data_IF_479944206808
#
_entry.id   IF_479944206808
#
_cell.length_a   1.000
_cell.length_b   1.000
_cell.length_c   1.000
_cell.angle_alpha   90.00
_cell.angle_beta   90.00
_cell.angle_gamma   90.00
#
_symmetry.space_group_name_H-M   'P 1'
#
loop_
_entity.id
_entity.type
_entity.pdbx_description
1 polymer ?
#
# COMPACT_ATOMS: atom_id res chain seq x y z
N UNK A 1 -0.51 -6.89 -23.20
CA UNK A 1 0.49 -5.80 -23.06
C UNK A 1 1.37 -6.03 -21.47
N UNK A 2 2.47 -6.42 -21.60
CA UNK A 2 3.33 -7.14 -20.70
C UNK A 2 4.02 -5.51 -19.68
N UNK A 3 3.70 -5.82 -18.37
CA UNK A 3 3.92 -4.54 -17.77
C UNK A 3 4.89 -5.01 -16.83
N UNK A 4 6.64 -4.96 -17.46
CA UNK A 4 7.59 -5.23 -16.83
C UNK A 4 7.90 -4.03 -16.23
N UNK A 5 8.95 -4.00 -15.48
CA UNK A 5 9.31 -2.66 -14.26
C UNK A 5 8.45 -2.04 -12.75
N UNK A 6 8.16 -2.49 -11.81
CA UNK A 6 7.70 -1.59 -10.64
C UNK A 6 8.45 -0.76 -10.36
N UNK A 7 9.44 0.65 -10.92
CA UNK A 7 10.23 1.40 -10.22
C UNK A 7 9.82 1.59 -8.73
N UNK A 8 10.77 1.46 -7.78
CA UNK A 8 10.88 2.14 -6.43
C UNK A 8 10.80 3.47 -6.55
N UNK A 9 9.31 4.11 -5.64
CA UNK A 9 9.01 5.89 -6.03
C UNK A 9 9.33 5.81 -4.20
N UNK A 10 9.76 7.11 -4.07
CA UNK A 10 9.82 7.83 -2.90
C UNK A 10 8.98 8.76 -2.82
N UNK A 11 8.12 9.63 -2.12
CA UNK A 11 7.99 10.90 -1.32
C UNK A 11 8.81 11.55 -0.69
N UNK A 12 9.16 12.77 -1.19
CA UNK A 12 10.06 13.63 -1.18
C UNK A 12 9.66 14.95 0.34
N UNK A 13 10.44 14.41 1.37
CA UNK A 13 10.45 15.47 2.50
C UNK A 13 11.53 16.64 2.01
N UNK A 14 11.07 17.73 2.21
CA UNK A 14 12.53 19.07 2.31
C UNK A 14 12.51 19.28 4.01
N UNK A 15 13.91 19.21 3.45
CA UNK A 15 15.08 20.19 4.49
C UNK A 15 15.94 21.00 4.04
N UNK A 16 15.43 22.67 3.91
CA UNK A 16 16.32 23.26 3.63
C UNK A 16 17.08 24.20 5.02
N UNK A 17 18.41 23.53 4.70
CA UNK A 17 19.39 24.66 5.47
C UNK A 17 20.28 25.48 5.08
N UNK A 18 20.05 26.75 5.54
CA UNK A 18 21.38 27.92 4.93
C UNK A 18 20.21 28.90 3.81
N UNK A 19 19.46 29.68 4.84
CA UNK A 19 20.02 31.01 4.55
C UNK A 19 19.93 31.84 5.03
N UNK A 20 20.86 32.47 6.07
CA UNK A 20 20.34 34.08 6.92
C UNK A 20 19.72 35.09 6.11
N UNK A 21 18.67 35.36 6.47
CA UNK A 21 17.97 36.94 6.43
C UNK A 21 17.60 37.22 7.30
N UNK A 22 17.40 38.44 8.02
CA UNK A 22 17.73 38.91 9.44
C UNK A 22 15.36 39.09 9.45
N UNK A 23 15.01 38.84 10.41
CA UNK A 23 13.83 39.27 10.97
C UNK A 23 14.08 40.07 12.20
N UNK A 24 13.23 40.96 10.99
CA UNK A 24 13.06 42.12 11.90
C UNK A 24 11.37 42.04 12.76
N UNK A 25 12.00 42.49 14.11
CA UNK A 25 10.66 42.41 15.14
C UNK A 25 9.63 43.29 14.93
N UNK A 26 8.19 42.63 14.61
CA UNK A 26 6.97 43.19 14.59
C UNK A 26 6.11 42.26 16.02
N UNK A 27 5.49 43.29 16.72
CA UNK A 27 4.11 42.69 17.80
C UNK A 27 3.07 41.35 17.12
N UNK A 28 3.06 40.66 18.36
CA UNK A 28 2.18 39.39 18.61
C UNK A 28 0.86 40.66 19.04
N UNK A 29 -0.01 40.28 18.31
CA UNK A 29 -2.08 40.30 19.12
C UNK A 29 -2.62 40.54 18.10
N UNK A 30 -4.11 39.42 18.59
CA UNK A 30 -4.54 38.62 18.10
C UNK A 30 -6.03 38.56 16.94
N UNK A 31 -6.02 37.75 16.26
CA UNK A 31 -6.68 37.58 15.22
C UNK A 31 -7.13 36.31 14.29
N UNK A 32 -7.38 35.73 14.99
CA UNK A 32 -7.51 33.67 14.02
C UNK A 32 -8.31 34.56 12.39
N UNK A 33 -7.49 34.13 11.75
CA UNK A 33 -7.64 33.54 10.70
C UNK A 33 -6.08 32.64 10.38
N UNK A 34 -6.74 31.24 11.18
CA UNK A 34 -5.90 30.14 10.36
C UNK A 34 -6.30 29.97 8.95
N UNK A 35 -5.11 30.83 7.82
CA UNK A 35 -5.31 29.98 6.79
C UNK A 35 -5.61 28.61 6.16
N UNK A 36 -6.17 27.97 6.23
CA UNK A 36 -6.57 26.62 5.99
C UNK A 36 -5.63 26.44 4.92
N UNK A 37 -4.28 25.88 4.49
CA UNK A 37 -4.22 25.42 3.64
C UNK A 37 -4.95 24.24 3.52
N UNK A 38 -5.57 24.10 2.38
CA UNK A 38 -6.66 23.36 1.82
C UNK A 38 -5.77 22.46 0.59
N UNK A 39 -4.92 21.91 1.08
CA UNK A 39 -3.58 21.15 -0.05
C UNK A 39 -3.29 19.73 0.71
N UNK A 40 -3.97 19.32 1.05
CA UNK A 40 -4.03 17.85 0.68
C UNK A 40 -4.37 17.66 -0.94
N UNK A 41 -3.05 16.90 -1.29
CA UNK A 41 -2.97 16.36 -2.53
C UNK A 41 -4.30 15.83 -3.40
N UNK A 42 -5.04 16.46 -4.18
CA UNK A 42 -6.52 16.05 -4.83
C UNK A 42 -6.14 14.68 -5.24
N UNK A 43 -6.76 13.61 -4.97
CA UNK A 43 -6.65 12.57 -5.92
C UNK A 43 -6.25 12.65 -7.79
N UNK A 44 -5.51 12.54 -8.03
CA UNK A 44 -4.82 12.99 -9.18
C UNK A 44 -5.54 12.81 -10.40
N UNK A 45 -5.83 13.58 -10.66
CA UNK A 45 -7.41 13.72 -11.70
C UNK A 45 -6.79 13.01 -13.00
N UNK A 46 -7.51 12.27 -13.22
CA UNK A 46 -6.91 11.32 -14.34
C UNK A 46 -8.12 11.54 -15.54
N UNK A 47 -7.09 11.85 -16.67
CA UNK A 47 -8.07 12.08 -18.08
C UNK A 47 -8.85 11.08 -18.17
N UNK A 48 -10.64 10.64 -18.47
CA UNK A 48 -11.55 10.18 -18.64
C UNK A 48 -10.82 9.18 -19.84
N UNK A 49 -10.34 9.57 -20.84
CA UNK A 49 -10.35 9.10 -21.72
C UNK A 49 -9.01 7.81 -21.19
N UNK A 50 -8.03 7.46 -19.99
CA UNK A 50 -7.56 6.81 -20.01
C UNK A 50 -8.23 5.82 -19.14
N UNK A 51 -9.76 5.43 -18.85
CA UNK A 51 -10.65 4.88 -17.81
C UNK A 51 -10.63 3.24 -18.48
N UNK A 52 -10.77 3.39 -19.54
CA UNK A 52 -10.77 2.37 -20.03
C UNK A 52 -9.68 1.53 -20.24
N UNK A 53 -8.64 2.32 -20.31
CA UNK A 53 -7.00 1.52 -20.33
C UNK A 53 -6.86 1.19 -19.02
N UNK A 54 -6.83 2.41 -17.70
CA UNK A 54 -6.97 1.85 -16.14
C UNK A 54 -7.95 0.22 -15.73
N UNK A 55 -8.75 -0.22 -16.41
CA UNK A 55 -10.20 -0.74 -16.27
C UNK A 55 -9.17 -2.26 -16.88
N UNK A 56 -8.46 -2.50 -18.08
CA UNK A 56 -7.49 -3.36 -18.86
C UNK A 56 -6.36 -3.71 -18.01
N UNK A 57 -5.77 -2.91 -17.28
CA UNK A 57 -4.77 -2.46 -16.61
C UNK A 57 -5.06 -3.57 -15.03
N UNK A 58 -6.43 -3.20 -14.56
CA UNK A 58 -6.77 -3.63 -13.47
C UNK A 58 -6.33 -2.44 -12.07
N UNK A 59 -5.72 -2.02 -12.64
CA UNK A 59 -5.73 -0.13 -11.52
C UNK A 59 -6.92 0.59 -11.13
N UNK A 60 -7.66 0.23 -11.74
CA UNK A 60 -9.06 0.87 -11.68
C UNK A 60 -9.87 1.49 -10.65
N UNK A 61 -9.73 0.53 -9.61
CA UNK A 61 -10.52 0.16 -8.74
C UNK A 61 -10.07 1.26 -7.36
N UNK A 62 -8.34 0.59 -7.45
CA UNK A 62 -7.38 1.40 -6.63
C UNK A 62 -7.00 2.80 -6.59
N UNK A 63 -7.26 3.21 -7.65
CA UNK A 63 -7.93 4.77 -8.18
C UNK A 63 -8.81 5.78 -7.40
N UNK A 64 -10.13 4.53 -6.97
CA UNK A 64 -10.85 5.12 -5.92
C UNK A 64 -10.83 5.18 -4.93
N UNK A 65 -9.45 4.79 -4.33
CA UNK A 65 -9.03 4.81 -3.60
C UNK A 65 -8.73 6.71 -2.48
N UNK A 66 -9.48 6.82 -1.45
CA UNK A 66 -9.03 8.02 -1.00
C UNK A 66 -7.85 8.31 -0.11
N UNK A 67 -7.46 9.60 0.50
CA UNK A 67 -7.05 9.82 1.53
C UNK A 67 -6.75 8.55 2.37
N UNK A 68 -6.36 7.51 2.85
CA UNK A 68 -6.22 6.69 3.92
C UNK A 68 -5.18 7.44 5.12
N UNK A 69 -5.05 7.84 6.03
CA UNK A 69 -4.10 8.63 6.77
C UNK A 69 -3.35 7.35 7.46
N UNK A 70 -1.86 6.89 7.53
CA UNK A 70 -1.52 6.24 8.71
C UNK A 70 -2.03 6.45 10.04
N UNK A 71 -2.08 5.35 10.54
CA UNK A 71 -1.77 5.64 12.23
C UNK A 71 -0.56 5.11 12.75
N UNK A 72 0.44 5.80 12.96
CA UNK A 72 1.73 4.89 13.65
C UNK A 72 1.90 4.00 14.69
N UNK A 73 1.07 4.87 15.63
CA UNK A 73 0.75 3.63 17.06
C UNK A 73 0.56 2.48 16.61
N UNK A 74 -0.58 2.40 15.84
CA UNK A 74 -1.36 0.95 15.91
C UNK A 74 -0.38 0.22 15.04
N UNK A 75 0.30 0.73 14.21
CA UNK A 75 0.98 0.26 12.82
C UNK A 75 2.48 -0.53 13.99
N UNK A 76 2.96 0.32 14.79
CA UNK A 76 4.26 0.03 15.83
C UNK A 76 3.73 -1.36 16.31
N UNK A 77 2.65 -1.20 16.88
CA UNK A 77 1.89 -2.01 17.67
C UNK A 77 1.57 -3.60 17.08
N UNK A 78 1.46 -3.36 15.96
CA UNK A 78 1.39 -4.61 14.97
C UNK A 78 2.64 -5.52 14.15
N UNK A 79 4.00 -4.40 14.09
CA UNK A 79 5.25 -4.65 13.54
C UNK A 79 5.55 -5.52 15.13
N UNK A 80 5.32 -5.11 16.27
CA UNK A 80 5.54 -5.98 17.47
C UNK A 80 5.48 -7.46 17.42
N UNK A 81 4.12 -7.70 16.79
CA UNK A 81 3.79 -9.39 16.79
C UNK A 81 4.03 -9.44 15.43
N UNK A 82 4.59 -9.09 14.78
CA UNK A 82 5.23 -9.56 13.16
C UNK A 82 6.15 -10.67 13.88
N UNK A 83 6.11 -11.75 12.58
CA UNK A 83 7.58 -13.20 12.78
C UNK A 83 8.04 -13.00 11.76
N UNK A 84 9.31 -12.48 11.58
CA UNK A 84 9.33 -12.72 10.12
C UNK A 84 9.85 -14.32 9.69
N UNK A 85 10.34 -15.00 10.64
CA UNK A 85 10.37 -16.41 10.69
C UNK A 85 9.12 -17.46 9.89
N UNK A 86 8.13 -16.70 9.99
CA UNK A 86 6.96 -17.17 9.55
C UNK A 86 6.43 -16.34 8.41
N UNK A 87 6.62 -15.20 7.90
CA UNK A 87 5.68 -14.30 7.75
C UNK A 87 4.49 -14.01 8.17
N UNK A 88 3.87 -13.80 9.48
CA UNK A 88 2.30 -13.73 10.16
C UNK A 88 2.72 -12.63 11.49
N UNK A 89 1.49 -12.44 11.82
CA UNK A 89 1.24 -11.48 13.04
C UNK A 89 0.92 -12.74 13.89
N UNK A 90 1.43 -12.78 14.95
CA UNK A 90 0.78 -13.00 16.29
C UNK A 90 0.38 -12.76 17.61
N UNK A 91 -1.11 -13.29 17.18
CA UNK A 91 -1.78 -12.77 18.32
C UNK A 91 -2.03 -13.80 19.85
N UNK A 92 -2.67 -13.22 20.71
CA UNK A 92 -2.78 -14.19 21.74
C UNK A 92 -3.72 -15.36 21.22
N UNK A 93 -4.92 -15.36 20.27
CA UNK A 93 -5.70 -16.20 19.46
C UNK A 93 -5.77 -16.77 18.33
N UNK A 94 -4.52 -16.30 17.85
CA UNK A 94 -3.80 -17.24 16.77
C UNK A 94 -3.02 -16.21 15.49
N UNK A 95 -2.66 -16.98 14.62
CA UNK A 95 -1.48 -16.22 13.90
C UNK A 95 -2.49 -15.81 12.60
N UNK A 96 -2.37 -14.42 12.37
CA UNK A 96 -3.23 -14.16 10.77
C UNK A 96 -1.68 -13.69 9.89
N UNK A 97 -2.01 -13.37 8.77
CA UNK A 97 -0.86 -12.85 7.77
C UNK A 97 -2.19 -11.61 6.56
N UNK A 98 -1.38 -11.29 6.10
CA UNK A 98 -2.10 -10.19 4.77
C UNK A 98 -1.92 -11.51 4.16
N UNK A 99 -3.13 -11.58 2.99
CA UNK A 99 -3.39 -13.09 2.39
C UNK A 99 -3.46 -11.93 0.81
N UNK A 100 -3.53 -12.63 -0.50
CA UNK A 100 -3.95 -12.62 -1.85
C UNK A 100 -5.27 -12.27 -1.94
N UNK A 101 -6.27 -12.64 -1.01
CA UNK A 101 -7.75 -11.94 -0.92
C UNK A 101 -7.97 -10.51 -0.12
N UNK A 102 -7.09 -10.40 0.62
CA UNK A 102 -6.77 -9.11 1.50
C UNK A 102 -6.37 -7.75 0.45
N UNK A 103 -5.40 -8.21 -0.40
CA UNK A 103 -4.75 -7.53 -1.02
C UNK A 103 -6.26 -7.02 -2.40
N UNK A 104 -7.09 -7.84 -2.94
CA UNK A 104 -7.61 -8.46 -3.72
C UNK A 104 -8.47 -7.26 -3.31
N UNK A 105 -9.64 -7.38 -2.35
CA UNK A 105 -10.65 -6.67 -1.53
C UNK A 105 -10.30 -5.33 -0.98
N UNK A 106 -9.07 -5.28 0.26
CA UNK A 106 -9.11 -3.82 0.37
C UNK A 106 -8.44 -2.77 -0.96
N UNK A 107 -7.48 -3.16 -1.57
CA UNK A 107 -7.37 -2.10 -2.88
C UNK A 107 -7.76 -2.37 -4.06
N UNK A 108 -8.71 -3.45 -4.56
CA UNK A 108 -9.54 -3.90 -5.75
C UNK A 108 -8.62 -4.07 -6.82
N UNK A 109 -7.34 -4.54 -6.34
CA UNK A 109 -6.35 -4.84 -7.39
C UNK A 109 -6.08 -6.56 -7.63
N UNK A 110 -6.56 -6.99 -9.12
CA UNK A 110 -6.82 -8.52 -9.52
C UNK A 110 -5.34 -9.07 -9.01
N UNK A 111 -5.79 -10.10 -8.68
CA UNK A 111 -4.66 -11.23 -8.03
C UNK A 111 -4.53 -12.33 -9.24
N UNK A 112 -4.90 -12.26 -10.58
CA UNK A 112 -4.47 -13.35 -11.55
C UNK A 112 -4.03 -12.11 -12.70
N UNK A 113 -2.96 -13.35 -13.74
CA UNK A 113 -2.76 -12.76 -14.43
C UNK A 113 -1.34 -13.37 -14.87
N UNK A 114 -0.11 -12.47 -16.09
CA UNK A 114 1.00 -13.09 -15.94
C UNK A 114 1.65 -12.14 -14.66
N UNK A 115 2.74 -13.19 -14.12
CA UNK A 115 3.94 -12.60 -13.12
C UNK A 115 4.73 -11.65 -13.52
N UNK A 116 4.71 -10.79 -13.14
CA UNK A 116 6.14 -9.55 -13.60
C UNK A 116 6.93 -9.93 -13.11
N UNK A 117 7.78 -10.43 -14.08
CA UNK A 117 9.28 -10.86 -14.22
C UNK A 117 10.58 -10.12 -14.98
N UNK A 118 11.52 -9.34 -14.26
CA UNK A 118 12.39 -8.79 -15.06
C UNK A 118 13.73 -8.65 -14.28
N UNK A 119 14.40 -7.83 -15.17
CA UNK A 119 15.86 -7.53 -14.12
C UNK A 119 15.69 -6.47 -12.92
N UNK A 120 16.48 -6.98 -12.04
CA UNK A 120 16.35 -5.61 -10.88
C UNK A 120 17.31 -4.61 -11.49
N UNK A 121 16.70 -3.18 -11.68
CA UNK A 121 17.76 -2.59 -12.17
C UNK A 121 18.52 -2.12 -11.15
N UNK A 122 20.04 -1.79 -10.63
CA UNK A 122 20.48 -1.20 -9.53
C UNK A 122 21.46 -0.50 -10.13
N UNK A 123 21.46 0.41 -11.25
CA UNK A 123 22.09 1.39 -11.82
C UNK A 123 21.69 2.25 -12.32
N UNK A 124 21.69 3.48 -12.20
CA UNK A 124 21.19 4.43 -12.63
C UNK A 124 21.25 4.58 -14.24
N UNK A 125 21.83 4.62 -15.00
CA UNK A 125 22.18 4.27 -16.29
C UNK A 125 21.31 2.48 -16.89
N UNK A 126 21.04 2.03 -16.10
CA UNK A 126 19.94 1.02 -16.82
C UNK A 126 18.77 1.84 -16.25
N UNK A 127 17.88 2.21 -15.29
CA UNK A 127 16.94 3.25 -15.16
C UNK A 127 16.72 3.98 -16.10
N UNK A 128 17.91 4.71 -16.21
CA UNK A 128 17.85 6.13 -17.50
C UNK A 128 17.66 5.28 -18.64
N UNK A 129 17.86 4.03 -18.89
CA UNK A 129 17.27 3.22 -20.22
C UNK A 129 15.78 3.00 -20.12
N UNK A 130 15.69 2.32 -19.35
CA UNK A 130 14.33 1.33 -19.09
C UNK A 130 13.27 3.07 -19.11
N UNK A 131 13.29 3.50 -18.77
CA UNK A 131 12.55 5.49 -18.40
C UNK A 131 12.55 5.70 -19.89
N UNK A 132 13.64 5.69 -20.89
CA UNK A 132 13.47 6.18 -21.90
C UNK A 132 12.65 5.61 -22.71
N UNK A 133 12.41 3.63 -22.86
CA UNK A 133 11.41 2.79 -23.52
C UNK A 133 10.64 2.93 -22.88
N UNK A 134 10.31 2.67 -21.70
CA UNK A 134 8.93 2.61 -21.12
C UNK A 134 8.41 3.95 -21.52
N UNK A 135 8.34 5.39 -21.15
CA UNK A 135 7.99 6.66 -21.18
C UNK A 135 8.75 7.77 -22.16
N UNK A 136 10.10 7.16 -22.87
CA UNK A 136 10.07 8.41 -24.03
C UNK A 136 10.75 9.34 -23.36
N UNK A 137 10.99 9.58 -22.23
CA UNK A 137 11.58 10.38 -21.44
C UNK A 137 12.67 10.54 -20.02
N UNK A 138 13.73 10.02 -19.51
CA UNK A 138 14.47 9.86 -18.64
C UNK A 138 14.32 10.93 -17.32
N UNK A 139 14.42 10.67 -16.50
CA UNK A 139 14.60 11.57 -15.49
C UNK A 139 16.09 11.55 -15.05
N UNK A 140 16.38 12.89 -14.97
CA UNK A 140 17.84 13.79 -14.49
C UNK A 140 17.96 13.02 -13.12
N UNK A 141 19.46 12.81 -13.10
CA UNK A 141 20.10 12.93 -11.33
C UNK A 141 19.61 13.31 -10.21
N UNK A 142 19.12 14.76 -10.71
CA UNK A 142 18.53 15.38 -9.29
C UNK A 142 16.64 14.81 -9.26
N UNK A 143 16.37 14.19 -10.10
CA UNK A 143 14.93 13.64 -9.87
C UNK A 143 14.74 11.93 -9.04
N UNK A 144 16.10 11.74 -9.09
CA UNK A 144 16.45 10.64 -8.22
C UNK A 144 16.89 10.63 -6.97
N UNK A 145 17.10 9.56 -6.83
CA UNK A 145 17.94 9.30 -4.93
C UNK A 145 17.83 7.87 -5.06
N UNK A 146 19.02 7.36 -5.28
CA UNK A 146 20.05 6.22 -5.21
C UNK A 146 18.76 5.08 -6.57
N UNK A 147 18.56 4.23 -6.42
CA UNK A 147 17.68 3.80 -7.48
C UNK A 147 16.59 3.95 -7.35
N UNK A 148 15.97 4.92 -6.85
CA UNK A 148 14.34 5.68 -6.78
C UNK A 148 14.16 6.82 -7.54
N UNK A 149 12.85 7.06 -8.61
CA UNK A 149 12.59 8.03 -8.64
C UNK A 149 11.37 8.60 -8.03
N UNK A 150 11.76 10.26 -7.91
CA UNK A 150 10.84 11.19 -7.35
C UNK A 150 9.21 10.96 -8.05
N UNK A 151 8.80 10.79 -7.16
CA UNK A 151 6.73 11.49 -7.27
C UNK A 151 7.22 12.33 -8.45
N UNK A 152 7.19 13.56 -7.72
CA UNK A 152 7.18 14.82 -8.59
C UNK A 152 7.56 14.71 -9.88
N UNK A 153 8.27 13.90 -10.25
CA UNK A 153 9.15 13.53 -11.87
C UNK A 153 7.63 12.78 -12.49
N UNK A 154 7.16 11.99 -12.43
CA UNK A 154 5.86 11.33 -12.75
C UNK A 154 4.73 11.80 -12.61
N UNK A 155 4.45 12.89 -11.92
CA UNK A 155 3.40 14.18 -11.88
C UNK A 155 3.65 14.66 -13.07
N UNK A 156 4.82 15.63 -12.93
CA UNK A 156 5.46 17.02 -13.98
C UNK A 156 5.17 15.88 -15.64
N UNK A 157 5.57 14.92 -15.61
CA UNK A 157 5.22 14.10 -17.10
C UNK A 157 4.34 13.66 -17.66
N UNK A 158 3.65 13.41 -16.38
CA UNK A 158 1.91 13.00 -16.75
C UNK A 158 1.59 14.02 -17.09
N UNK A 159 1.36 15.29 -16.27
CA UNK A 159 0.99 16.64 -16.70
C UNK A 159 1.28 17.37 -17.93
N UNK A 160 2.20 16.80 -18.65
CA UNK A 160 2.72 17.22 -19.73
C UNK A 160 2.58 16.80 -21.05
N UNK A 161 2.39 15.41 -20.58
CA UNK A 161 1.76 14.38 -21.62
C UNK A 161 0.26 14.80 -22.02
N UNK A 162 0.42 14.91 -24.03
CA UNK A 162 -1.07 15.00 -24.63
C UNK A 162 -1.45 14.21 -25.07
N UNK A 163 -2.76 13.63 -24.77
CA UNK A 163 -3.21 12.35 -25.15
C UNK A 163 -3.89 12.28 -26.79
N UNK A 164 -2.53 12.10 -27.39
CA UNK A 164 -3.59 12.70 -29.19
C UNK A 164 -2.95 10.84 -29.78
N UNK A 165 -2.80 10.29 -29.13
CA UNK A 165 -1.85 8.76 -29.70
C UNK A 165 -2.11 7.83 -28.38
N UNK A 166 -2.32 6.53 -28.92
CA UNK A 166 -2.44 5.43 -28.40
C UNK A 166 -0.23 5.21 -27.51
N UNK A 167 0.21 5.41 -28.06
CA UNK A 167 1.62 5.75 -27.11
C UNK A 167 1.81 6.84 -26.02
N UNK A 168 1.22 8.09 -25.89
CA UNK A 168 1.07 8.74 -25.20
C UNK A 168 -0.01 8.55 -24.12
N UNK A 169 -1.16 8.00 -24.84
CA UNK A 169 -1.80 7.64 -23.45
C UNK A 169 -1.52 6.12 -22.84
N UNK A 170 -0.32 5.37 -23.38
CA UNK A 170 -0.06 4.67 -22.68
C UNK A 170 1.28 4.74 -21.63
N UNK A 171 1.67 5.85 -22.09
CA UNK A 171 3.16 6.60 -21.50
C UNK A 171 2.37 7.26 -19.93
N UNK A 172 0.98 8.04 -20.12
CA UNK A 172 0.09 8.44 -19.42
C UNK A 172 -0.56 7.45 -18.48
N UNK A 173 -0.80 6.42 -18.65
CA UNK A 173 -1.30 5.27 -17.65
C UNK A 173 0.04 4.61 -16.91
N UNK A 174 0.84 4.64 -17.83
CA UNK A 174 2.47 4.49 -16.99
C UNK A 174 2.19 5.15 -15.59
N UNK A 175 2.38 6.42 -16.09
CA UNK A 175 2.82 7.95 -14.88
C UNK A 175 1.92 7.37 -13.93
N UNK A 176 0.55 7.39 -14.27
CA UNK A 176 -0.32 7.23 -13.21
C UNK A 176 -0.62 6.04 -12.46
N UNK A 177 -0.07 5.41 -13.00
CA UNK A 177 0.21 3.17 -12.20
C UNK A 177 1.19 3.79 -11.42
N UNK A 178 2.51 4.41 -11.96
CA UNK A 178 3.31 4.30 -10.72
C UNK A 178 3.18 5.13 -8.83
N UNK A 179 2.60 6.83 -10.03
CA UNK A 179 1.99 7.55 -9.19
C UNK A 179 0.77 7.07 -7.80
N UNK A 180 -0.19 5.73 -8.04
CA UNK A 180 -0.59 5.31 -7.64
C UNK A 180 0.22 4.49 -6.33
N UNK A 181 0.97 3.53 -7.11
CA UNK A 181 1.90 2.67 -6.04
C UNK A 181 2.82 3.48 -4.89
N UNK A 182 2.92 4.94 -5.56
CA UNK A 182 4.12 5.49 -4.45
C UNK A 182 3.13 6.33 -3.82
N UNK A 183 1.70 6.84 -4.20
CA UNK A 183 0.93 7.36 -3.08
C UNK A 183 -0.22 6.85 -2.25
N UNK A 184 -0.50 5.63 -2.73
CA UNK A 184 -1.48 4.73 -2.23
C UNK A 184 -1.10 3.56 -1.37
N UNK A 185 0.05 2.86 -2.32
CA UNK A 185 0.64 1.28 -1.92
C UNK A 185 1.38 1.62 -1.17
N UNK A 186 2.30 2.14 -1.42
CA UNK A 186 3.84 2.68 -0.78
C UNK A 186 3.92 3.92 -0.44
N UNK A 187 2.68 4.15 0.02
CA UNK A 187 2.77 5.79 0.20
C UNK A 187 3.60 6.10 1.67
N UNK A 188 4.92 6.43 1.75
CA UNK A 188 5.34 6.66 3.07
C UNK A 188 4.80 8.18 3.67
N UNK A 189 4.01 7.76 4.99
CA UNK A 189 3.10 8.14 5.60
C UNK A 189 4.22 9.59 6.46
N UNK A 190 5.44 8.81 6.91
CA UNK A 190 6.00 9.59 8.20
C UNK A 190 6.51 10.65 8.06
N UNK A 191 6.30 11.95 7.44
CA UNK A 191 6.20 13.21 8.21
C UNK A 191 5.76 13.80 9.36
N UNK A 192 5.46 12.84 10.50
CA UNK A 192 5.32 13.50 11.69
C UNK A 192 6.76 12.11 12.72
N UNK A 193 7.73 13.36 12.68
CA UNK A 193 8.52 13.17 14.18
C UNK A 193 9.04 11.59 14.49
N UNK A 194 10.65 11.48 14.33
CA UNK A 194 11.15 10.45 15.43
C UNK A 194 10.71 9.08 15.52
N UNK A 195 10.39 8.10 14.91
CA UNK A 195 11.31 6.64 15.21
C UNK A 195 10.88 6.16 13.81
N UNK A 196 11.77 5.79 13.30
CA UNK A 196 12.70 4.68 12.23
C UNK A 196 12.05 3.56 12.95
N UNK A 197 11.04 2.97 12.80
CA UNK A 197 11.18 1.53 13.32
C UNK A 197 11.88 0.29 11.69
N UNK A 198 13.23 0.01 12.16
CA UNK A 198 14.09 -0.51 11.35
C UNK A 198 13.46 -2.31 10.68
N UNK A 199 12.34 -1.67 10.04
CA UNK A 199 12.01 -2.73 9.58
C UNK A 199 12.01 -2.82 8.16
N UNK A 200 12.96 -3.13 7.31
CA UNK A 200 13.05 -2.99 5.63
C UNK A 200 11.96 -3.78 4.84
N UNK A 201 11.40 -4.95 5.42
CA UNK A 201 9.95 -6.15 5.10
C UNK A 201 8.94 -5.31 5.49
N UNK A 202 8.65 -4.42 5.74
CA UNK A 202 7.12 -3.58 6.22
C UNK A 202 7.09 -2.30 6.32
N UNK A 203 7.63 -1.42 5.16
CA UNK A 203 7.88 -0.03 4.99
C UNK A 203 7.02 -0.17 3.96
N UNK A 204 6.60 -1.08 2.88
CA UNK A 204 5.53 -1.07 1.74
C UNK A 204 4.36 -0.83 1.49
N UNK A 205 3.69 -2.07 3.05
CA UNK A 205 2.25 -2.30 2.18
C UNK A 205 1.54 -1.51 4.02
N UNK A 206 1.97 -0.44 4.34
CA UNK A 206 1.32 0.61 5.75
C UNK A 206 -0.31 0.27 5.26
N UNK A 207 -0.62 0.96 4.64
CA UNK A 207 -2.10 1.42 4.19
C UNK A 207 -3.00 -0.28 4.28
N UNK A 208 -2.38 -1.29 3.39
CA UNK A 208 -3.19 -2.77 3.32
C UNK A 208 -3.01 -2.87 4.71
N UNK A 209 -2.26 -2.93 5.79
CA UNK A 209 -1.39 -3.24 7.49
C UNK A 209 -2.93 -3.03 8.12
N UNK A 210 -3.18 -1.69 7.88
CA UNK A 210 -3.69 -0.81 8.45
C UNK A 210 -5.09 -1.20 8.88
N UNK A 211 -5.75 -1.53 7.06
CA UNK A 211 -7.24 -1.78 6.62
C UNK A 211 -7.60 -2.66 7.43
N UNK A 212 -6.46 -3.64 6.76
CA UNK A 212 -6.31 -5.49 7.20
C UNK A 212 -6.44 -5.03 8.97
N UNK A 213 -5.92 -4.91 9.62
CA UNK A 213 -6.29 -4.27 11.15
C UNK A 213 -7.34 -3.91 11.48
N UNK A 214 -8.17 -2.83 10.98
CA UNK A 214 -9.49 -2.46 11.06
C UNK A 214 -10.49 -3.58 10.91
N UNK A 215 -10.64 -4.07 9.54
CA UNK A 215 -11.36 -5.39 9.47
C UNK A 215 -11.38 -6.58 10.26
N UNK A 216 -10.01 -7.28 10.73
CA UNK A 216 -9.97 -8.29 11.65
C UNK A 216 -10.50 -7.92 12.91
N UNK A 217 -9.78 -6.68 13.68
CA UNK A 217 -9.98 -6.24 14.56
C UNK A 217 -11.12 -4.70 14.64
N UNK A 218 -12.48 -4.96 14.41
CA UNK A 218 -13.21 -4.14 14.47
C UNK A 218 -12.93 -3.23 15.59
N UNK A 219 -12.71 -3.69 16.79
CA UNK A 219 -13.12 -3.18 18.27
C UNK A 219 -12.08 -1.96 18.51
N UNK A 220 -10.94 -2.01 17.45
CA UNK A 220 -9.67 -0.81 17.34
C UNK A 220 -10.02 -0.42 16.56
N UNK A 221 -10.82 -0.07 15.50
CA UNK A 221 -11.28 0.31 15.01
C UNK A 221 -11.71 1.89 14.47
N UNK A 222 -11.45 2.98 13.74
CA UNK A 222 -12.13 3.87 13.58
C UNK A 222 -13.42 3.61 12.73
N UNK A 223 -14.49 4.35 13.21
CA UNK A 223 -15.81 4.03 13.19
C UNK A 223 -15.77 4.78 11.03
N UNK A 224 -16.15 3.13 10.88
CA UNK A 224 -16.16 3.28 9.32
C UNK A 224 -17.22 4.04 8.92
N UNK A 225 -16.94 3.98 7.23
CA UNK A 225 -18.48 4.70 6.37
C UNK A 225 -19.09 4.00 5.83
N UNK A 226 -19.38 4.38 4.51
CA UNK A 226 -20.74 3.22 3.93
C UNK A 226 -20.04 1.96 3.59
N UNK A 227 -20.09 1.01 3.98
CA UNK A 227 -20.20 -0.58 3.89
C UNK A 227 -20.26 -1.10 2.25
N UNK A 228 -21.01 -0.37 1.56
CA UNK A 228 -21.41 -0.43 0.07
C UNK A 228 -20.75 -0.15 -0.42
N UNK A 229 -19.28 1.08 -0.10
CA UNK A 229 -18.04 1.04 -1.05
C UNK A 229 -16.99 0.40 -1.37
N UNK A 230 -16.73 0.22 -2.51
CA UNK A 230 -15.88 -0.67 -3.30
C UNK A 230 -14.49 -0.02 -4.07
N UNK A 231 -13.07 -0.12 -3.43
CA UNK A 231 -12.68 -1.18 -2.78
C UNK A 231 -12.48 -0.89 -1.07
N UNK A 232 -12.86 -2.04 -0.40
CA UNK A 232 -12.93 -1.82 1.19
C UNK A 232 -12.04 -0.85 1.99
N UNK A 233 -11.33 -0.32 1.19
CA UNK A 233 -10.11 1.07 1.93
C UNK A 233 -11.09 2.23 1.71
N UNK A 234 -12.19 2.44 0.67
CA UNK A 234 -12.48 3.61 1.19
C UNK A 234 -13.57 3.72 2.17
N UNK A 235 -13.96 2.69 3.10
CA UNK A 235 -14.64 2.45 4.33
C UNK A 235 -13.86 3.38 5.75
N UNK A 236 -12.85 3.76 5.11
CA UNK A 236 -11.94 4.54 6.14
C UNK A 236 -11.42 5.87 5.60
N UNK A 237 -11.26 6.34 4.51
CA UNK A 237 -10.71 7.33 3.44
C UNK A 237 -11.51 8.67 4.78
N UNK A 238 -10.00 9.60 5.14
CA UNK A 238 -10.38 10.44 5.67
C UNK A 238 -10.65 10.22 7.27
N UNK A 239 -10.90 8.91 7.53
CA UNK A 239 -11.09 8.75 8.96
C UNK A 239 -10.14 9.49 10.09
N UNK A 240 -8.89 10.45 9.85
CA UNK A 240 -8.44 11.17 10.71
C UNK A 240 -9.24 12.15 11.29
N UNK A 241 -9.86 12.91 9.91
CA UNK A 241 -10.87 13.91 9.68
C UNK A 241 -12.15 13.55 10.76
N UNK A 242 -12.66 12.43 10.43
CA UNK A 242 -14.07 12.04 11.07
C UNK A 242 -13.79 11.57 12.13
N UNK A 243 -13.01 11.08 12.68
CA UNK A 243 -12.65 10.32 13.98
C UNK A 243 -11.55 11.08 15.12
N UNK A 244 -11.82 12.67 15.59
CA UNK A 244 -10.81 13.00 15.97
C UNK A 244 -10.34 11.93 16.87
N UNK A 245 -11.00 11.46 18.16
CA UNK A 245 -10.41 10.79 19.10
C UNK A 245 -9.79 9.77 18.93
N UNK A 246 -10.03 9.28 17.97
CA UNK A 246 -8.71 7.98 17.63
C UNK A 246 -7.23 8.37 17.04
N UNK A 247 -7.24 9.49 16.50
CA UNK A 247 -6.03 10.23 15.99
C UNK A 247 -5.41 10.03 17.10
N UNK A 248 -5.87 10.37 18.71
CA UNK A 248 -4.95 10.69 19.67
C UNK A 248 -4.64 9.48 20.28
N UNK A 249 -5.17 8.19 20.28
CA UNK A 249 -4.52 7.08 20.07
C UNK A 249 -3.06 6.71 20.40
N UNK A 250 -2.69 6.21 21.70
CA UNK A 250 -1.02 6.02 21.63
C UNK A 250 -0.99 4.28 21.50
N UNK A 251 0.42 4.18 21.57
CA UNK A 251 0.90 2.82 21.39
C UNK A 251 0.15 1.93 22.47
N UNK A 252 0.96 2.80 24.09
CA UNK A 252 0.60 2.00 24.92
C UNK A 252 -0.77 1.76 24.69
N UNK A 253 -1.74 2.14 24.70
CA UNK A 253 -3.77 1.90 24.07
C UNK A 253 -3.59 0.76 23.36
N UNK A 254 -3.28 0.44 22.18
CA UNK A 254 -3.02 -0.15 21.14
C UNK A 254 -2.08 -1.43 22.10
N UNK A 255 -1.17 -1.57 22.46
CA UNK A 255 -0.84 -2.48 23.15
C UNK A 255 -1.36 -3.11 23.69
N UNK A 256 -2.47 -2.64 24.65
CA UNK A 256 -2.99 -3.07 25.39
C UNK A 256 -4.33 -4.10 25.45
N UNK A 257 -4.54 -2.94 24.44
CA UNK A 257 -6.08 -3.91 23.69
C UNK A 257 -5.69 -4.80 22.67
N UNK A 258 -4.54 -5.21 21.92
CA UNK A 258 -4.24 -5.95 21.47
C UNK A 258 -3.62 -7.57 22.32
N UNK A 259 -2.86 -7.61 23.62
CA UNK A 259 -2.21 -8.32 24.52
C UNK A 259 -3.54 -8.51 25.04
N UNK A 260 -4.85 -7.95 25.59
CA UNK A 260 -6.24 -8.50 26.25
C UNK A 260 -7.27 -9.07 24.80
N UNK A 261 -6.60 -9.71 23.87
CA UNK A 261 -7.53 -9.54 22.67
C UNK A 261 -8.19 -11.44 23.01
N UNK A 262 -9.51 -11.31 22.91
CA UNK A 262 -10.64 -12.44 22.89
C UNK A 262 -10.57 -12.97 22.05
N UNK A 263 -10.99 -14.43 21.97
CA UNK A 263 -11.28 -15.08 20.46
C UNK A 263 -12.42 -14.66 19.75
N UNK A 264 -13.60 -14.11 20.13
CA UNK A 264 -15.03 -13.28 19.59
C UNK A 264 -14.49 -11.92 19.19
N UNK A 265 -13.28 -11.91 19.33
CA UNK A 265 -13.42 -9.91 18.92
C UNK A 265 -12.34 -9.88 17.56
N UNK A 266 -11.96 -11.24 17.16
CA UNK A 266 -10.84 -11.61 16.02
C UNK A 266 -11.86 -11.67 14.89
N UNK A 267 -11.58 -11.14 14.35
CA UNK A 267 -12.78 -11.61 12.57
C UNK A 267 -12.46 -12.22 11.61
N UNK A 268 -12.20 -13.45 12.06
CA UNK A 268 -11.57 -14.48 11.06
C UNK A 268 -11.49 -14.75 10.01
N UNK A 269 -12.97 -14.66 9.47
CA UNK A 269 -13.97 -14.75 7.85
C UNK A 269 -14.45 -13.07 7.83
N UNK A 270 -13.58 -12.32 7.27
CA UNK A 270 -14.02 -10.63 7.30
C UNK A 270 -14.45 -10.66 6.17
N UNK A 271 -14.63 -11.42 5.08
CA UNK A 271 -14.84 -11.24 3.62
C UNK A 271 -16.16 -12.63 3.61
N UNK A 272 -16.72 -13.45 4.74
CA UNK A 272 -17.53 -14.44 4.19
C UNK A 272 -19.00 -14.07 3.94
N UNK A 273 -19.61 -14.48 3.49
CA UNK A 273 -21.06 -14.17 2.76
C UNK A 273 -22.36 -13.68 4.23
N UNK A 274 -22.77 -12.29 4.33
CA UNK A 274 -23.35 -11.50 4.93
C UNK A 274 -22.15 -10.59 5.61
N UNK A 275 -21.11 -10.63 5.66
CA UNK A 275 -20.51 -9.22 5.86
C UNK A 275 -20.00 -8.53 4.91
N UNK A 276 -19.75 -8.92 3.56
CA UNK A 276 -19.84 -8.16 2.61
C UNK A 276 -21.15 -8.48 1.63
N UNK A 277 -21.52 -7.90 1.05
CA UNK A 277 -22.67 -7.65 0.53
C UNK A 277 -22.42 -8.05 -1.10
N UNK A 278 -22.68 -9.17 -1.67
CA UNK A 278 -21.70 -9.50 -2.45
C UNK A 278 -21.32 -8.64 -3.90
N UNK A 279 -22.97 -7.70 -4.08
CA UNK A 279 -22.88 -6.53 -5.03
C UNK A 279 -22.08 -5.88 -4.87
N UNK A 280 -21.20 -5.69 -4.09
CA UNK A 280 -20.11 -4.24 -3.49
C UNK A 280 -19.17 -5.08 -4.27
N UNK A 281 -18.97 -6.38 -4.56
CA UNK A 281 -17.84 -6.44 -5.12
C UNK A 281 -17.81 -7.04 -6.99
N UNK A 282 -16.96 -6.19 -7.32
CA UNK A 282 -17.02 -5.79 -9.15
C UNK A 282 -16.58 -7.19 -9.51
N UNK A 283 -17.56 -7.88 -10.31
CA UNK A 283 -17.27 -8.74 -11.11
C UNK A 283 -15.67 -9.51 -11.74
N UNK A 284 -15.22 -8.38 -11.98
CA UNK A 284 -13.62 -8.56 -12.40
C UNK A 284 -12.84 -8.97 -11.29
N UNK A 285 -13.23 -8.76 -10.17
CA UNK A 285 -12.64 -9.00 -9.04
C UNK A 285 -12.74 -10.44 -8.43
N UNK A 286 -14.95 -10.70 -8.14
CA UNK A 286 -14.99 -11.79 -7.80
C UNK A 286 -14.74 -12.92 -8.41
N UNK A 287 -14.48 -12.90 -9.81
CA UNK A 287 -14.36 -13.93 -10.40
C UNK A 287 -12.85 -14.88 -9.91
N UNK A 288 -11.62 -13.96 -9.24
CA UNK A 288 -10.65 -14.98 -8.72
C UNK A 288 -10.89 -14.99 -7.32
N UNK A 289 -11.57 -15.80 -6.64
CA UNK A 289 -11.91 -16.26 -5.11
C UNK A 289 -11.55 -17.50 -5.10
N UNK A 290 -11.58 -18.02 -6.31
CA UNK A 290 -11.11 -19.69 -6.35
C UNK A 290 -9.39 -19.70 -5.76
N UNK A 291 -8.50 -18.68 -6.09
CA UNK A 291 -7.42 -18.76 -6.22
C UNK A 291 -6.57 -18.17 -4.70
N UNK A 292 -7.49 -17.61 -3.98
CA UNK A 292 -7.17 -16.66 -3.12
C UNK A 292 -6.52 -18.28 -1.75
N UNK A 293 -7.31 -18.71 -1.40
CA UNK A 293 -6.92 -20.08 -0.77
C UNK A 293 -5.91 -20.96 -1.33
N UNK A 294 -5.54 -20.70 -2.68
CA UNK A 294 -4.52 -21.62 -3.38
C UNK A 294 -3.17 -21.32 -2.26
N UNK A 295 -2.41 -22.65 -2.18
CA UNK A 295 -1.20 -22.37 -1.64
C UNK A 295 -0.36 -22.95 -2.83
N UNK A 296 0.14 -21.33 -3.62
CA UNK A 296 1.20 -21.64 -4.26
C UNK A 296 2.50 -20.47 -4.68
N UNK A 297 3.33 -20.89 -4.97
CA UNK A 297 4.57 -19.62 -5.38
C UNK A 297 4.24 -18.38 -5.80
N UNK A 298 3.80 -17.19 -4.91
CA UNK A 298 4.13 -16.15 -5.44
C UNK A 298 5.46 -15.70 -6.43
N UNK A 299 5.71 -15.03 -6.90
CA UNK A 299 6.59 -14.65 -8.31
C UNK A 299 6.83 -13.04 -7.91
N UNK A 300 7.46 -12.41 -7.32
CA UNK A 300 8.13 -10.63 -7.57
C UNK A 300 9.39 -10.85 -8.03
N UNK A 301 9.82 -10.60 -9.16
CA UNK A 301 10.98 -10.40 -9.79
C UNK A 301 11.61 -11.50 -9.36
N UNK A 302 12.71 -11.39 -9.12
CA UNK A 302 13.75 -12.44 -8.37
C UNK A 302 12.80 -12.81 -7.14
N UNK A 303 11.89 -12.44 -6.03
CA UNK A 303 11.45 -13.46 -4.84
C UNK A 303 10.14 -14.05 -5.85
N UNK A 304 10.98 -15.28 -5.17
CA UNK A 304 9.61 -16.36 -5.36
C UNK A 304 9.21 -16.60 -3.62
N UNK A 305 8.41 -16.40 -3.28
CA UNK A 305 7.48 -16.26 -1.90
C UNK A 305 6.89 -18.09 -2.14
N UNK A 306 6.71 -18.60 -0.85
CA UNK A 306 5.97 -19.63 -0.96
C UNK A 306 4.23 -18.87 -0.09
N UNK A 307 3.07 -18.71 -0.80
CA UNK A 307 1.64 -18.48 0.21
C UNK A 307 1.78 -19.66 0.42
N UNK A 308 1.97 -19.87 2.32
CA UNK A 308 1.17 -20.41 3.24
C UNK A 308 -0.27 -20.94 3.56
N UNK A 309 -0.93 -20.61 2.47
CA UNK A 309 -2.50 -20.52 3.08
C UNK A 309 -3.21 -21.81 3.65
N UNK A 310 -1.96 -22.76 4.13
CA UNK A 310 -2.32 -23.74 5.06
C UNK A 310 -2.11 -23.44 6.10
N UNK A 311 -1.14 -22.46 7.01
CA UNK A 311 -1.05 -21.75 7.69
C UNK A 311 -2.00 -20.64 8.00
N UNK A 312 -2.83 -20.22 7.17
CA UNK A 312 -4.23 -19.30 7.15
C UNK A 312 -5.75 -19.64 7.32
N UNK A 313 -5.53 -21.17 7.29
CA UNK A 313 -7.03 -21.74 7.06
C UNK A 313 -8.45 -21.65 7.70
N UNK A 314 -7.87 -21.11 9.19
CA UNK A 314 -8.88 -19.88 10.08
C UNK A 314 -9.33 -18.66 9.00
N UNK A 315 -8.77 -18.19 8.38
CA UNK A 315 -9.03 -17.04 7.47
C UNK A 315 -9.63 -17.12 6.31
N UNK A 316 -10.27 -18.53 6.15
CA UNK A 316 -10.87 -19.22 4.94
C UNK A 316 -11.89 -19.87 5.53
N UNK A 317 -12.70 -19.72 6.26
CA UNK A 317 -13.64 -21.12 7.02
C UNK A 317 -13.29 -22.24 7.14
N UNK A 318 -11.58 -22.81 7.53
CA UNK A 318 -11.38 -23.74 7.47
C UNK A 318 -10.96 -23.83 8.96
N UNK A 319 -10.47 -25.66 9.20
CA UNK A 319 -10.29 -26.00 10.33
C UNK A 319 -8.53 -25.73 9.93
N UNK A 320 -7.90 -25.14 11.46
CA UNK A 320 -6.02 -25.09 11.39
C UNK A 320 -5.95 -26.78 11.77
N UNK A 321 -5.28 -27.16 10.64
CA UNK A 321 -4.27 -28.31 10.64
C UNK A 321 -3.11 -27.92 11.55
N UNK A 322 -2.27 -28.91 11.97
CA UNK A 322 -0.85 -28.77 11.98
C UNK A 322 -0.08 -28.57 10.94
N UNK A 323 0.73 -27.28 10.78
CA UNK A 323 1.38 -26.68 9.14
C UNK A 323 2.25 -27.43 9.32
N UNK A 324 2.42 -27.32 7.63
CA UNK A 324 3.94 -27.93 7.23
C UNK A 324 4.80 -27.11 7.37
N UNK A 325 6.38 -27.69 7.62
CA UNK A 325 7.56 -26.69 7.32
C UNK A 325 7.38 -25.89 6.52
N UNK A 326 8.00 -25.16 6.47
CA UNK A 326 7.85 -24.03 5.45
C UNK A 326 9.19 -24.26 4.40
N UNK A 327 9.23 -24.48 3.07
CA UNK A 327 9.53 -24.57 2.06
C UNK A 327 10.37 -23.30 2.01
N UNK A 328 11.78 -23.62 2.42
CA UNK A 328 12.88 -22.61 2.03
C UNK A 328 13.30 -22.79 0.72
N UNK A 329 12.85 -21.40 -0.15
CA UNK A 329 13.64 -21.72 -1.61
C UNK A 329 14.56 -21.22 -1.68
N UNK A 330 15.54 -20.39 -0.33
CA UNK A 330 16.36 -19.74 -0.81
C UNK A 330 17.91 -20.39 -0.85
N UNK A 331 17.79 -21.90 -0.62
CA UNK A 331 19.04 -22.45 -1.53
C UNK A 331 18.74 -22.81 -2.57
N UNK A 332 17.68 -23.18 -3.46
CA UNK A 332 17.66 -23.25 -4.70
C UNK A 332 17.30 -22.11 -5.59
N UNK A 333 17.66 -21.34 -4.73
CA UNK A 333 17.69 -19.41 -5.51
C UNK A 333 19.80 -18.95 -6.18
N UNK A 334 20.77 -19.91 -5.48
CA UNK A 334 21.77 -19.43 -5.85
C UNK A 334 22.04 -17.79 -5.28
N UNK A 335 21.35 -17.44 -4.35
CA UNK A 335 21.08 -15.59 -3.98
C UNK A 335 22.83 -15.95 -2.97
N UNK A 336 23.63 -15.29 -3.17
CA UNK A 336 25.33 -15.63 -1.57
C UNK A 336 24.06 -14.74 -0.81
N UNK A 337 23.88 -15.14 0.64
CA UNK A 337 23.50 -14.00 1.71
C UNK A 337 24.59 -13.16 1.91
N UNK A 338 24.79 -12.38 1.21
CA UNK A 338 24.82 -10.47 1.62
C UNK A 338 24.13 -9.64 2.24
N UNK A 339 24.46 -9.41 3.58
CA UNK A 339 23.84 -8.85 4.58
C UNK A 339 23.33 -7.14 4.11
#
# INVERSE_FOLDING_TARGET
>A
MEYDAVMGVYGASRRCDGCDEEIGQFDLMPGYRMLQCDHYMLLDRYNSIVEGYLRDTGFYHILQIGVVQCQSALVNALIERWRPETHTFHFSVGECAVTVEDVALIFGLPTNGLPVIGPTLSSYEALEGECLDQLGVAPKKADCRGSFIKLTWFRRLKDCLVLVDDIHIQRYVKCHIMLLFGTVVFGDKSGAGGNRVDCKEIDGLLTLLLILAWIRLPFIAPIPGNPRIFPIANRWRNWKRENRPYRFRTLAQFRRELDGLQEGQFVWEAYAIGRIDPDVIPPDIRQHLAIWSATIPLISFECIEWHASDRLRKQFDLTQGVPHQERDLGEAHGVPHTF
#
